data_IF_019912175369
#
_entry.id   IF_019912175369
#
_cell.length_a   1.000
_cell.length_b   1.000
_cell.length_c   1.000
_cell.angle_alpha   90.00
_cell.angle_beta   90.00
_cell.angle_gamma   90.00
#
_symmetry.space_group_name_H-M   'P 1'
#
loop_
_entity.id
_entity.type
_entity.pdbx_description
1 polymer ?
#
# COMPACT_ATOMS: atom_id res chain seq x y z
N UNK A 1 -20.94 -3.66 1.45
CA UNK A 1 -19.86 -3.71 0.45
C UNK A 1 -18.67 -2.66 0.86
N UNK A 2 -17.44 -3.38 1.76
CA UNK A 2 -16.45 -3.06 1.92
C UNK A 2 -15.24 -2.86 1.23
N UNK A 3 -14.86 -1.43 0.61
CA UNK A 3 -13.40 -1.49 0.04
C UNK A 3 -12.34 -2.17 1.16
N UNK A 4 -11.56 -3.20 1.14
CA UNK A 4 -10.60 -3.38 1.94
C UNK A 4 -9.32 -3.52 1.91
N UNK A 5 -8.88 -2.43 0.58
CA UNK A 5 -7.71 -2.58 0.50
C UNK A 5 -6.91 -1.90 1.70
N UNK A 6 -5.76 -2.57 1.80
CA UNK A 6 -4.81 -2.42 2.83
C UNK A 6 -4.91 -2.86 4.38
N UNK A 7 -6.33 -2.96 4.14
CA UNK A 7 -7.12 -3.98 5.88
C UNK A 7 -6.66 -5.17 5.72
N UNK A 8 -6.11 -6.07 4.79
CA UNK A 8 -6.17 -7.62 4.29
C UNK A 8 -4.85 -8.17 5.52
N UNK A 9 -5.42 -9.06 6.04
CA UNK A 9 -4.52 -9.58 6.89
C UNK A 9 -3.72 -8.64 8.29
N UNK A 10 -4.27 -7.71 8.36
CA UNK A 10 -4.17 -6.76 9.51
C UNK A 10 -4.13 -7.13 11.00
N UNK A 11 -6.05 -7.87 10.91
CA UNK A 11 -6.57 -8.57 11.83
C UNK A 11 -6.76 -9.54 11.63
N UNK A 12 -7.18 -10.34 12.49
CA UNK A 12 -7.36 -11.87 12.42
C UNK A 12 -8.73 -11.89 12.01
N UNK A 13 -9.31 -11.31 11.54
CA UNK A 13 -10.85 -11.31 11.01
C UNK A 13 -10.80 -10.41 10.06
N UNK A 14 -11.60 -10.69 9.13
CA UNK A 14 -11.96 -10.16 7.75
C UNK A 14 -13.02 -9.24 7.65
N UNK A 15 -14.05 -8.39 6.94
CA UNK A 15 -15.37 -7.58 6.42
C UNK A 15 -16.04 -8.61 6.63
N UNK A 16 -16.21 -10.05 5.57
CA UNK A 16 -17.55 -10.93 5.21
C UNK A 16 -17.61 -11.72 6.98
N UNK A 17 -16.85 -11.58 7.61
CA UNK A 17 -16.73 -12.48 9.05
C UNK A 17 -17.76 -11.65 10.24
N UNK A 18 -17.61 -10.30 9.59
CA UNK A 18 -18.51 -9.29 10.62
C UNK A 18 -19.97 -9.25 9.92
N UNK A 19 -19.88 -9.50 8.57
CA UNK A 19 -21.33 -9.34 8.09
C UNK A 19 -21.16 -8.35 6.87
N UNK A 20 -19.92 -8.04 6.09
CA UNK A 20 -19.61 -7.36 4.83
C UNK A 20 -20.23 -8.58 3.73
N UNK A 21 -21.34 -8.07 3.11
CA UNK A 21 -21.66 -9.10 2.18
C UNK A 21 -20.91 -9.40 0.74
N UNK A 22 -19.96 -8.22 0.67
CA UNK A 22 -19.04 -8.46 -0.87
C UNK A 22 -17.64 -7.27 -0.31
N UNK A 23 -16.99 -8.28 0.00
CA UNK A 23 -15.15 -7.12 -0.34
C UNK A 23 -14.50 -7.00 -1.57
N UNK A 24 -13.58 -6.31 -1.57
CA UNK A 24 -12.69 -6.20 -3.08
C UNK A 24 -11.47 -5.50 -2.56
N UNK A 25 -10.48 -5.77 -3.42
CA UNK A 25 -9.57 -5.27 -3.27
C UNK A 25 -8.59 -5.56 -4.22
N UNK A 26 -6.92 -5.12 -4.20
CA UNK A 26 -5.66 -5.35 -5.21
C UNK A 26 -4.84 -6.42 -5.06
N UNK A 27 -4.17 -7.45 -5.83
CA UNK A 27 -3.28 -7.95 -5.50
C UNK A 27 -1.76 -7.26 -5.36
N UNK A 28 -2.14 -6.03 -5.87
CA UNK A 28 -0.67 -5.48 -6.31
C UNK A 28 -0.44 -4.67 -4.53
N UNK A 29 -1.51 -5.16 -3.63
CA UNK A 29 -1.31 -4.76 -2.59
C UNK A 29 -1.24 -5.71 -1.43
N UNK A 30 -1.90 -5.90 -0.05
CA UNK A 30 -1.88 -6.89 1.09
C UNK A 30 -1.57 -8.01 0.57
N UNK A 31 -2.69 -8.51 -0.13
CA UNK A 31 -2.82 -9.71 -0.47
C UNK A 31 -2.02 -10.49 -1.85
N UNK A 32 -1.07 -9.84 -2.15
CA UNK A 32 0.36 -10.61 -3.18
C UNK A 32 1.02 -10.65 -2.85
N UNK A 33 1.47 -10.15 -1.00
CA UNK A 33 2.88 -11.01 -0.99
C UNK A 33 4.02 -10.04 -1.12
N UNK A 34 4.11 -8.88 -1.84
CA UNK A 34 4.74 -7.76 -2.87
C UNK A 34 5.62 -8.84 -4.29
N UNK A 35 4.59 -9.81 -4.62
CA UNK A 35 5.10 -10.74 -5.69
C UNK A 35 3.86 -10.84 -6.44
N UNK A 36 3.04 -10.62 -6.60
CA UNK A 36 1.85 -10.44 -7.55
C UNK A 36 1.76 -9.55 -8.44
N UNK A 37 1.68 -9.96 -10.02
CA UNK A 37 2.21 -8.54 -10.47
C UNK A 37 1.37 -7.60 -11.38
N UNK A 38 -0.15 -8.05 -11.07
CA UNK A 38 -0.74 -6.79 -11.22
C UNK A 38 -2.50 -7.87 -10.96
N UNK A 39 -3.57 -7.59 -10.94
CA UNK A 39 -4.82 -7.94 -10.52
C UNK A 39 -5.68 -7.40 -9.63
N UNK A 40 -6.69 -8.11 -8.54
CA UNK A 40 -7.59 -7.76 -7.81
C UNK A 40 -8.73 -9.24 -7.75
N UNK A 41 -9.05 -8.71 -6.46
CA UNK A 41 -10.17 -10.13 -5.87
C UNK A 41 -11.16 -9.64 -5.47
N UNK A 42 -12.03 -10.39 -5.56
CA UNK A 42 -14.00 -9.71 -4.89
C UNK A 42 -13.93 -11.27 -4.16
N UNK A 43 -14.70 -11.25 -2.97
CA UNK A 43 -14.85 -12.07 -1.90
C UNK A 43 -16.11 -11.46 -1.51
N UNK A 44 -17.23 -12.74 -0.76
CA UNK A 44 -18.45 -12.30 -0.20
C UNK A 44 -19.25 -13.42 -0.43
N UNK A 45 -20.85 -13.05 -0.50
CA UNK A 45 -21.92 -14.33 -0.73
C UNK A 45 -21.53 -14.50 -2.19
N UNK A 46 -22.23 -15.70 -2.32
CA UNK A 46 -22.38 -16.98 -3.61
C UNK A 46 -23.08 -15.52 -4.78
N UNK A 47 -24.12 -15.06 -4.25
CA UNK A 47 -24.73 -14.29 -5.20
C UNK A 47 -24.05 -12.78 -5.59
N UNK A 48 -23.29 -11.83 -4.56
CA UNK A 48 -22.89 -11.64 -5.07
C UNK A 48 -21.76 -10.97 -6.00
N UNK A 49 -20.79 -12.41 -5.61
CA UNK A 49 -19.63 -12.74 -6.13
C UNK A 49 -19.98 -13.09 -8.12
N UNK A 50 -20.93 -13.79 -8.04
CA UNK A 50 -21.52 -14.13 -9.17
C UNK A 50 -21.92 -12.97 -10.12
N UNK A 51 -22.58 -12.14 -9.40
CA UNK A 51 -22.71 -10.41 -9.85
C UNK A 51 -21.80 -9.93 -10.48
N UNK A 52 -20.92 -10.03 -9.60
CA UNK A 52 -19.59 -9.24 -9.61
C UNK A 52 -18.67 -10.03 -11.26
N UNK A 53 -18.57 -11.24 -11.79
CA UNK A 53 -18.17 -11.92 -12.41
C UNK A 53 -18.97 -12.22 -13.41
N UNK A 54 -19.81 -11.79 -13.41
CA UNK A 54 -20.97 -11.85 -14.75
C UNK A 54 -21.09 -9.75 -15.72
N UNK A 55 -20.33 -9.41 -14.55
CA UNK A 55 -19.59 -7.48 -14.51
C UNK A 55 -18.80 -8.14 -15.68
N UNK A 56 -17.37 -8.53 -15.14
CA UNK A 56 -16.55 -8.36 -15.05
C UNK A 56 -15.80 -9.25 -16.85
N UNK A 57 -16.66 -10.76 -16.99
CA UNK A 57 -17.08 -11.18 -18.49
C UNK A 57 -17.89 -10.48 -19.04
N UNK A 58 -19.00 -11.60 -19.25
CA UNK A 58 -19.81 -11.15 -20.06
C UNK A 58 -21.16 -11.85 -19.32
N UNK A 59 -22.88 -11.60 -19.21
CA UNK A 59 -23.89 -12.29 -19.14
C UNK A 59 -23.76 -14.09 -19.54
N UNK A 60 -23.78 -14.97 -18.48
CA UNK A 60 -24.04 -16.49 -19.60
C UNK A 60 -22.61 -17.16 -19.42
N UNK A 61 -21.56 -15.72 -19.55
CA UNK A 61 -20.39 -16.90 -19.24
C UNK A 61 -19.69 -16.68 -17.92
N UNK A 62 -19.51 -16.50 -16.77
CA UNK A 62 -18.94 -15.95 -15.74
C UNK A 62 -17.89 -15.90 -15.44
N UNK A 63 -17.67 -17.30 -14.74
CA UNK A 63 -15.85 -18.01 -14.47
C UNK A 63 -15.36 -18.66 -15.33
N UNK A 64 -16.50 -19.14 -16.02
CA UNK A 64 -15.98 -20.42 -16.84
C UNK A 64 -14.96 -20.40 -17.94
N UNK A 65 -14.92 -18.64 -18.37
CA UNK A 65 -13.95 -18.42 -19.56
C UNK A 65 -12.90 -17.02 -18.80
N UNK A 66 -11.22 -17.21 -19.30
CA UNK A 66 -10.11 -16.67 -19.05
C UNK A 66 -8.89 -17.46 -18.63
N UNK A 67 -7.72 -17.21 -19.41
CA UNK A 67 -7.07 -17.70 -19.46
C UNK A 67 -5.90 -17.29 -18.17
N UNK A 68 -5.64 -17.67 -17.53
CA UNK A 68 -4.54 -17.44 -16.49
C UNK A 68 -2.64 -18.67 -16.82
N UNK A 69 -2.16 -17.95 -17.72
CA UNK A 69 -0.69 -18.69 -17.17
C UNK A 69 -0.38 -19.97 -16.20
N UNK A 70 0.01 -20.75 -15.88
CA UNK A 70 0.33 -21.79 -14.68
C UNK A 70 1.13 -21.26 -13.78
N UNK A 71 2.44 -20.00 -14.50
CA UNK A 71 3.58 -19.88 -13.98
C UNK A 71 3.00 -18.12 -12.74
N UNK A 72 1.75 -17.58 -13.40
CA UNK A 72 1.14 -16.76 -12.70
C UNK A 72 0.62 -16.97 -11.90
N UNK A 73 -0.51 -18.31 -12.22
CA UNK A 73 -1.51 -18.94 -11.02
C UNK A 73 -0.79 -18.92 -9.85
N UNK A 74 0.55 -19.46 -10.18
CA UNK A 74 1.50 -19.98 -8.82
C UNK A 74 2.20 -18.76 -8.33
N UNK A 75 2.31 -17.79 -8.76
CA UNK A 75 2.89 -16.62 -8.29
C UNK A 75 1.85 -15.81 -7.43
N UNK A 76 0.33 -15.74 -7.89
CA UNK A 76 -1.07 -15.64 -6.73
C UNK A 76 -0.70 -16.59 -5.45
N UNK A 77 -0.84 -17.98 -5.69
CA UNK A 77 -0.36 -18.42 -4.55
C UNK A 77 0.22 -18.37 -3.71
N UNK A 78 1.43 -18.36 -3.90
CA UNK A 78 2.50 -17.96 -3.27
C UNK A 78 2.68 -16.92 -2.73
N UNK A 79 2.08 -15.33 -3.51
CA UNK A 79 1.76 -14.24 -3.17
C UNK A 79 0.86 -13.81 -1.68
N UNK A 80 -0.64 -15.01 -2.08
CA UNK A 80 -1.32 -14.98 -1.09
C UNK A 80 -0.47 -15.87 0.75
N UNK A 81 0.15 -16.41 0.47
CA UNK A 81 0.79 -17.62 1.52
C UNK A 81 1.73 -16.38 2.09
N UNK A 82 2.75 -15.94 1.28
CA UNK A 82 3.18 -14.34 1.88
C UNK A 82 2.85 -13.54 2.30
N UNK A 83 1.47 -13.28 2.35
CA UNK A 83 1.04 -12.35 2.39
C UNK A 83 0.86 -11.77 3.69
N UNK A 84 0.59 -12.43 4.91
CA UNK A 84 0.19 -11.99 6.34
C UNK A 84 1.96 -12.13 7.03
N UNK A 85 2.72 -12.47 6.33
CA UNK A 85 4.30 -12.11 6.73
C UNK A 85 4.62 -10.78 6.00
N UNK A 86 4.17 -9.88 5.13
CA UNK A 86 4.68 -9.36 4.38
C UNK A 86 3.85 -8.08 5.09
N UNK A 87 2.55 -8.14 5.36
CA UNK A 87 2.05 -7.32 5.88
C UNK A 87 1.85 -7.31 7.70
N UNK A 88 2.67 -8.04 8.51
CA UNK A 88 3.42 -7.72 9.49
C UNK A 88 4.55 -7.28 9.91
N UNK A 89 5.38 -7.57 8.49
CA UNK A 89 6.81 -6.41 8.32
C UNK A 89 5.90 -4.68 7.63
N UNK A 90 5.08 -4.56 6.96
CA UNK A 90 4.49 -3.31 6.76
C UNK A 90 4.29 -2.61 7.87
N UNK A 91 3.64 -3.42 8.95
CA UNK A 91 2.64 -2.96 9.80
C UNK A 91 3.93 -2.67 11.30
N UNK A 92 5.40 -3.11 11.40
CA UNK A 92 6.52 -2.92 12.05
C UNK A 92 6.79 -1.74 11.18
N UNK A 93 6.98 -1.48 10.51
CA UNK A 93 7.46 -0.39 9.63
C UNK A 93 6.56 0.92 9.96
N UNK A 94 5.24 0.15 9.40
CA UNK A 94 4.22 1.95 10.04
C UNK A 94 4.74 1.99 11.64
N UNK A 95 4.86 1.15 12.70
CA UNK A 95 5.52 1.43 13.90
C UNK A 95 6.53 2.27 13.90
N UNK A 96 7.20 1.92 13.33
CA UNK A 96 9.07 2.26 13.13
C UNK A 96 8.80 3.84 12.79
N UNK A 97 8.12 4.24 11.94
CA UNK A 97 7.96 5.51 11.38
C UNK A 97 7.12 6.30 12.55
N UNK A 98 6.11 5.64 12.78
CA UNK A 98 5.59 6.68 13.89
C UNK A 98 5.86 6.98 15.37
N UNK A 99 6.87 6.20 15.89
CA UNK A 99 7.54 6.07 17.34
C UNK A 99 8.89 7.54 16.76
N UNK A 100 9.48 7.03 15.34
CA UNK A 100 11.03 7.63 15.08
C UNK A 100 10.06 9.43 14.60
N UNK A 101 9.37 9.66 14.13
CA UNK A 101 8.78 11.02 13.07
C UNK A 101 7.95 11.56 14.56
N UNK A 102 7.27 10.93 15.42
CA UNK A 102 6.70 11.46 16.65
C UNK A 102 7.92 11.95 17.64
N UNK A 103 8.66 11.17 18.12
CA UNK A 103 9.81 11.10 18.41
C UNK A 103 10.58 12.52 17.88
N UNK A 104 10.59 12.87 17.08
CA UNK A 104 11.09 14.33 16.31
C UNK A 104 9.89 15.50 16.30
N UNK A 105 8.42 15.16 17.37
CA UNK A 105 8.00 16.02 17.21
C UNK A 105 7.14 16.32 16.09
N UNK A 106 6.83 15.65 15.04
CA UNK A 106 5.78 15.47 14.19
C UNK A 106 4.47 14.79 14.48
N UNK A 107 3.62 15.78 14.42
CA UNK A 107 2.28 14.60 14.56
C UNK A 107 2.16 13.62 13.23
N UNK A 108 1.60 12.63 13.65
CA UNK A 108 1.85 10.86 13.20
C UNK A 108 0.61 10.57 13.34
N UNK A 109 -0.36 9.96 12.33
CA UNK A 109 -1.74 9.29 12.23
C UNK A 109 -1.37 7.85 11.29
N UNK A 110 -2.35 6.81 11.91
CA UNK A 110 -1.89 6.97 13.49
C UNK A 110 -1.10 6.74 14.32
N UNK A 111 -1.47 6.86 15.88
CA UNK A 111 -0.82 7.25 16.90
C UNK A 111 0.46 5.83 16.58
N UNK A 112 1.65 6.10 17.82
CA UNK A 112 2.14 5.06 17.92
C UNK A 112 1.51 4.30 18.80
N UNK A 113 1.53 3.19 18.36
CA UNK A 113 1.73 2.06 19.68
C UNK A 113 0.29 1.58 19.58
N UNK A 114 -0.66 2.12 18.80
CA UNK A 114 -2.51 2.14 18.44
C UNK A 114 -2.68 0.93 17.49
N UNK A 115 -3.71 0.20 17.69
CA UNK A 115 -3.44 -0.63 17.04
C UNK A 115 -3.99 -0.18 15.72
N UNK A 116 -3.81 -1.40 14.45
CA UNK A 116 -3.47 -1.13 13.01
C UNK A 116 -4.69 -1.86 12.63
N UNK A 117 -5.48 -1.37 11.86
CA UNK A 117 -6.26 -2.05 10.77
C UNK A 117 -6.25 -1.33 9.05
N UNK A 118 -4.92 -0.79 8.69
CA UNK A 118 -4.28 -0.93 7.67
C UNK A 118 -2.85 -1.14 7.78
N UNK A 119 -2.04 -0.84 7.06
CA UNK A 119 -0.89 -0.48 6.76
C UNK A 119 -0.29 1.00 6.53
N UNK A 120 -1.22 1.80 6.35
CA UNK A 120 -0.68 3.46 5.82
C UNK A 120 -0.67 3.91 7.25
N UNK A 121 0.87 4.52 7.33
CA UNK A 121 1.24 5.57 8.08
C UNK A 121 1.36 7.11 7.55
N UNK A 122 1.06 7.71 8.15
CA UNK A 122 0.50 9.41 7.68
C UNK A 122 1.70 10.07 9.09
N UNK A 123 2.13 11.12 7.80
CA UNK A 123 3.28 12.38 8.90
C UNK A 123 2.88 13.43 8.30
N UNK A 124 2.59 14.69 9.26
CA UNK A 124 2.18 16.18 9.06
C UNK A 124 3.42 16.52 8.93
N UNK A 125 4.45 16.86 7.37
CA UNK A 125 5.48 17.78 7.51
C UNK A 125 5.74 18.95 7.55
N UNK A 126 4.51 19.99 7.36
CA UNK A 126 4.27 21.35 7.42
C UNK A 126 4.87 21.89 6.59
N UNK A 127 5.71 21.33 5.48
CA UNK A 127 6.34 22.61 4.38
C UNK A 127 6.47 21.54 2.96
N UNK A 128 6.13 21.89 1.99
CA UNK A 128 6.32 21.58 0.91
C UNK A 128 7.63 20.80 0.78
N UNK A 129 8.89 21.86 1.15
CA UNK A 129 10.28 20.90 0.95
C UNK A 129 10.60 20.07 1.73
N UNK A 130 10.16 20.16 3.05
CA UNK A 130 10.38 18.48 3.57
C UNK A 130 9.65 17.11 3.11
N UNK A 131 8.09 17.74 2.60
CA UNK A 131 7.31 16.58 2.09
C UNK A 131 8.61 16.33 0.57
N UNK A 132 8.80 17.32 -0.01
CA UNK A 132 9.28 16.66 -1.50
C UNK A 132 10.83 15.91 -0.82
N UNK A 133 11.72 16.52 0.21
CA UNK A 133 12.64 15.85 0.54
C UNK A 133 12.35 14.52 1.17
N UNK A 134 11.29 14.35 1.88
CA UNK A 134 10.85 13.19 2.01
C UNK A 134 10.72 11.66 1.41
N UNK A 135 9.75 12.66 -0.02
CA UNK A 135 9.62 11.24 -1.07
C UNK A 135 10.91 11.09 -1.74
N UNK A 136 11.97 11.89 -1.97
CA UNK A 136 12.95 12.16 -2.07
C UNK A 136 14.26 11.11 -2.12
N UNK A 137 14.26 10.86 -0.30
CA UNK A 137 14.93 10.05 0.33
C UNK A 137 14.20 8.80 0.31
N UNK A 138 12.86 8.27 0.51
CA UNK A 138 12.35 7.29 -0.15
C UNK A 138 12.39 6.49 -1.61
N UNK A 139 12.41 7.21 -2.41
CA UNK A 139 13.28 6.74 -3.88
C UNK A 139 14.22 6.57 -3.70
N UNK A 140 15.42 7.20 -3.11
CA UNK A 140 16.76 6.79 -2.92
C UNK A 140 17.30 5.95 -2.50
N UNK A 141 16.78 5.02 -1.43
CA UNK A 141 16.23 4.18 -0.65
C UNK A 141 15.67 3.18 -1.09
N UNK A 142 15.17 3.15 -2.47
CA UNK A 142 14.29 2.16 -3.13
C UNK A 142 15.21 1.53 -3.77
N UNK A 143 14.90 -0.25 -3.61
CA UNK A 143 15.39 -0.96 -4.62
C UNK A 143 15.36 -1.09 -6.48
N UNK A 144 14.88 -0.45 -6.65
CA UNK A 144 14.20 -0.41 -8.11
C UNK A 144 14.72 1.44 -8.45
N UNK A 145 15.29 1.85 -9.60
CA UNK A 145 15.25 3.40 -9.72
C UNK A 145 15.56 4.16 -8.85
N UNK A 146 16.10 4.02 -8.04
CA UNK A 146 17.06 4.95 -6.72
C UNK A 146 17.43 5.90 -7.48
N UNK A 147 17.83 6.19 -8.29
CA UNK A 147 19.13 6.66 -9.02
C UNK A 147 18.26 8.14 -9.57
N UNK A 148 16.45 8.37 -9.96
CA UNK A 148 15.89 8.50 -10.29
C UNK A 148 15.10 9.90 -9.69
N UNK A 149 14.93 10.97 -9.31
CA UNK A 149 14.15 12.38 -8.82
C UNK A 149 13.00 12.13 -8.71
N UNK A 150 11.98 11.48 -8.09
CA UNK A 150 10.36 12.34 -7.83
C UNK A 150 10.34 13.56 -7.90
N UNK A 151 9.53 14.27 -8.62
CA UNK A 151 9.12 15.47 -8.91
C UNK A 151 7.25 15.97 -8.71
N UNK A 152 6.66 16.52 -8.13
CA UNK A 152 5.34 16.94 -8.20
C UNK A 152 5.11 17.32 -9.77
N UNK A 153 3.46 16.77 -9.63
CA UNK A 153 3.12 16.68 -11.18
C UNK A 153 1.61 16.87 -10.57
N UNK A 154 0.85 17.73 -11.94
CA UNK A 154 -0.85 17.58 -11.64
C UNK A 154 -1.02 16.02 -11.82
N UNK A 155 -2.00 15.39 -11.07
CA UNK A 155 -2.41 13.82 -11.19
C UNK A 155 -3.73 14.38 -11.53
N UNK A 156 -4.24 13.32 -12.74
CA UNK A 156 -5.74 13.25 -12.48
C UNK A 156 -6.23 13.12 -11.66
N UNK A 157 -7.38 13.61 -10.95
CA UNK A 157 -8.54 13.37 -10.25
C UNK A 157 -7.81 13.89 -8.81
N UNK A 158 -6.80 14.74 -8.60
CA UNK A 158 -6.04 15.12 -7.76
C UNK A 158 -6.81 16.77 -7.74
N UNK A 159 -7.02 17.53 -6.75
CA UNK A 159 -6.97 18.82 -6.88
C UNK A 159 -5.75 19.59 -6.88
N UNK A 160 -5.13 19.18 -6.46
CA UNK A 160 -3.37 19.38 -6.00
C UNK A 160 -2.22 18.83 -6.87
N UNK A 161 -1.22 19.30 -7.21
CA UNK A 161 -0.03 18.68 -7.21
C UNK A 161 0.48 16.90 -6.51
N UNK A 162 1.21 16.45 -6.54
CA UNK A 162 1.55 15.29 -6.11
C UNK A 162 2.37 14.96 -6.23
N UNK A 163 3.58 14.36 -5.22
CA UNK A 163 4.42 13.70 -5.57
C UNK A 163 3.99 12.38 -4.77
N UNK A 164 5.36 11.48 -5.72
CA UNK A 164 5.35 9.89 -5.12
C UNK A 164 6.51 9.96 -5.45
N UNK A 165 7.30 8.45 -4.76
CA UNK A 165 7.99 7.92 -4.25
C UNK A 165 7.37 6.21 -4.13
N UNK A 166 8.27 5.57 -5.63
CA UNK A 166 7.44 4.24 -6.07
C UNK A 166 8.68 3.70 -6.76
N UNK A 167 9.82 3.49 -6.03
CA UNK A 167 10.66 2.17 -6.37
C UNK A 167 11.00 0.95 -6.40
N UNK A 168 9.66 0.72 -6.61
CA UNK A 168 8.92 -0.62 -6.72
C UNK A 168 9.04 -2.11 -7.88
N UNK A 169 9.66 -3.21 -7.54
CA UNK A 169 9.79 -4.29 -8.53
C UNK A 169 8.48 -4.26 -9.09
N UNK A 170 6.96 -4.37 -8.40
CA UNK A 170 6.15 -4.20 -9.20
C UNK A 170 5.14 -2.82 -9.55
N UNK A 171 5.19 -2.35 -10.34
CA UNK A 171 4.76 -1.35 -11.16
C UNK A 171 3.44 -0.76 -10.34
N UNK A 172 3.61 0.26 -9.41
CA UNK A 172 2.43 0.97 -8.80
C UNK A 172 2.48 0.13 -7.15
N UNK A 173 3.05 -1.06 -6.87
CA UNK A 173 2.90 -1.81 -5.20
C UNK A 173 2.90 -1.40 -4.64
N UNK A 174 2.01 -0.41 -3.78
CA UNK A 174 1.45 0.17 -2.36
C UNK A 174 1.91 -1.11 -1.45
N UNK A 175 2.20 -2.06 -1.58
CA UNK A 175 2.65 -3.12 -0.49
C UNK A 175 3.83 -3.10 -0.49
N UNK A 176 5.24 -2.88 -1.33
CA UNK A 176 6.43 -2.78 -1.33
C UNK A 176 6.61 -1.19 -0.65
N UNK A 177 7.75 -0.80 -0.60
CA UNK A 177 8.36 0.17 0.35
C UNK A 177 8.05 1.55 -0.92
N UNK A 178 6.84 2.20 -0.46
CA UNK A 178 6.34 3.37 -1.05
C UNK A 178 5.98 4.56 -0.28
N UNK A 179 5.82 5.92 -0.82
CA UNK A 179 5.45 7.17 -0.10
C UNK A 179 4.86 8.17 -1.06
N UNK A 180 3.80 8.83 -0.88
CA UNK A 180 3.42 10.06 -1.55
C UNK A 180 2.33 10.95 -0.63
N UNK A 181 2.33 12.29 -1.25
CA UNK A 181 1.51 13.47 -0.55
C UNK A 181 1.04 14.85 -1.57
N UNK A 182 0.17 15.22 -1.24
CA UNK A 182 -0.42 16.06 -2.05
C UNK A 182 0.54 17.15 -1.34
N UNK A 183 0.50 18.63 -2.56
CA UNK A 183 1.80 19.56 -1.97
C UNK A 183 0.32 20.66 -1.33
N UNK A 184 -0.04 20.41 -0.71
CA UNK A 184 -0.71 21.45 -0.08
C UNK A 184 -0.95 20.85 1.61
N UNK A 185 -1.16 22.06 2.50
CA UNK A 185 -1.49 21.48 3.81
C UNK A 185 -1.77 20.76 4.47
N UNK A 186 -2.04 19.73 5.68
CA UNK A 186 -0.70 20.26 6.27
C UNK A 186 1.07 19.70 5.41
N UNK A 187 1.13 19.23 4.61
CA UNK A 187 2.28 18.28 3.69
C UNK A 187 2.57 17.19 4.08
N UNK A 188 1.17 16.69 4.28
CA UNK A 188 1.15 15.41 4.85
C UNK A 188 1.75 14.26 3.42
N UNK A 189 2.95 13.48 4.66
CA UNK A 189 3.53 12.43 3.54
C UNK A 189 2.24 10.88 4.24
N UNK A 190 1.76 10.29 2.98
CA UNK A 190 1.38 8.90 3.53
C UNK A 190 2.59 7.46 3.29
N UNK A 191 3.07 6.75 3.80
CA UNK A 191 3.72 5.71 3.79
C UNK A 191 3.23 4.53 4.16
N UNK A 192 3.30 3.75 3.03
CA UNK A 192 3.05 2.13 2.88
C UNK A 192 4.16 1.26 2.59
N UNK A 193 3.77 -0.05 2.93
CA UNK A 193 4.54 -0.87 2.34
C UNK A 193 5.65 -1.18 3.17
N UNK A 194 6.56 -2.25 2.34
CA UNK A 194 7.67 -2.32 2.76
C UNK A 194 7.71 -4.06 3.01
N UNK A 195 8.66 -5.10 1.98
CA UNK A 195 8.39 -6.14 2.28
C UNK A 195 9.25 -6.86 3.13
N UNK A 196 9.98 -5.95 4.19
CA UNK A 196 10.58 -6.43 5.77
C UNK A 196 11.07 -4.81 5.89
N UNK A 197 10.62 -4.62 7.73
CA UNK A 197 10.24 -3.54 8.17
C UNK A 197 11.80 -2.68 8.14
N UNK A 198 13.22 -3.04 8.30
CA UNK A 198 14.16 -2.31 7.67
C UNK A 198 14.14 -1.47 6.71
N UNK A 199 13.53 -1.74 6.08
CA UNK A 199 13.61 -0.82 4.77
C UNK A 199 13.51 0.83 5.09
N UNK A 200 12.25 0.87 5.99
CA UNK A 200 12.01 2.17 6.69
C UNK A 200 12.87 2.46 7.76
N UNK A 201 13.77 1.94 8.22
CA UNK A 201 14.88 2.41 9.05
C UNK A 201 16.13 2.90 8.62
N UNK A 202 16.53 1.74 7.00
CA UNK A 202 17.11 3.10 6.24
C UNK A 202 17.28 3.84 5.59
N UNK A 203 15.50 4.15 5.33
CA UNK A 203 14.90 5.62 4.97
C UNK A 203 14.92 6.65 5.57
N UNK A 204 14.31 6.46 7.29
CA UNK A 204 14.52 6.82 8.21
C UNK A 204 15.86 7.42 8.47
N UNK A 205 16.71 7.08 8.51
CA UNK A 205 18.29 7.55 8.47
C UNK A 205 18.51 8.49 7.75
N UNK A 206 18.17 8.59 6.51
CA UNK A 206 17.93 9.60 5.22
C UNK A 206 17.27 10.44 5.61
N UNK A 207 16.48 10.25 6.15
CA UNK A 207 15.06 11.42 6.33
C UNK A 207 16.01 12.06 7.55
N UNK A 208 16.11 12.09 8.51
CA UNK A 208 16.49 12.74 9.44
C UNK A 208 17.90 13.19 9.59
N UNK A 209 18.38 13.53 8.08
CA UNK A 209 19.84 13.93 7.72
C UNK A 209 18.91 15.78 7.14
N UNK A 210 17.88 16.25 6.85
CA UNK A 210 17.27 17.15 6.36
C UNK A 210 16.32 17.64 7.15
N UNK A 211 15.54 16.75 8.24
CA UNK A 211 14.43 17.28 9.22
C UNK A 211 15.37 17.72 10.24
#
# INVERSE_FOLDING_TARGET
MVDNCYGEFTESIEPPMVGADLIAGSFIKNPGGTIAPCGGYVAGRKKWVAAAAARLSAPGLGVDCGSTPGDIMRIFFQGLFLAPQMVGEAIKGSFLIAEVMAGQGYKVQPGCRVPRHDVVQAVELGTRERLLAFCEAVQKSSPVSSFTKPIAGATPGYASEVIFADGTFIDGSTSELSCDGPLREPYAVYCQGGSHWTQWGLVLGEVLKFL
#
